data_IF_363961883084
#
_entry.id   IF_363961883084
#
_cell.length_a   1.000
_cell.length_b   1.000
_cell.length_c   1.000
_cell.angle_alpha   90.00
_cell.angle_beta   90.00
_cell.angle_gamma   90.00
#
_symmetry.space_group_name_H-M   'P 1'
#
loop_
_entity.id
_entity.type
_entity.pdbx_description
1 polymer ?
#
# COMPACT_ATOMS: atom_id res chain seq x y z
N UNK A 1 -9.41 -16.05 -16.72
CA UNK A 1 -10.21 -16.27 -14.90
C UNK A 1 -10.40 -14.61 -15.15
N UNK A 2 -11.57 -14.36 -15.37
CA UNK A 2 -12.13 -13.14 -14.81
C UNK A 2 -12.10 -12.92 -13.35
N UNK A 3 -11.26 -12.24 -12.78
CA UNK A 3 -11.41 -11.45 -11.21
C UNK A 3 -11.88 -9.83 -11.34
N UNK A 4 -13.12 -10.08 -11.69
CA UNK A 4 -13.90 -9.05 -11.05
C UNK A 4 -13.93 -8.80 -9.38
N UNK A 5 -13.22 -8.02 -9.68
CA UNK A 5 -12.63 -8.12 -8.02
C UNK A 5 -13.37 -6.80 -7.65
N UNK A 6 -14.34 -6.87 -7.19
CA UNK A 6 -15.55 -6.38 -6.13
C UNK A 6 -14.48 -5.42 -5.49
N UNK A 7 -14.69 -3.91 -5.25
CA UNK A 7 -13.83 -3.51 -4.41
C UNK A 7 -14.57 -3.58 -3.24
N UNK A 8 -13.83 -4.26 -1.49
CA UNK A 8 -14.17 -4.20 -0.77
C UNK A 8 -15.00 -3.11 0.23
N UNK A 9 -16.27 -2.72 -0.18
CA UNK A 9 -17.19 -1.73 0.53
C UNK A 9 -17.50 -1.61 1.99
N UNK A 10 -17.08 -0.97 2.97
CA UNK A 10 -17.93 -1.06 3.83
C UNK A 10 -19.34 -0.07 4.18
N UNK A 11 -20.08 -0.64 4.45
CA UNK A 11 -21.36 0.32 5.03
C UNK A 11 -21.52 1.12 6.35
N UNK A 12 -22.30 2.45 6.04
CA UNK A 12 -21.97 3.11 7.18
C UNK A 12 -20.78 3.89 7.32
N UNK A 13 -21.22 4.81 8.33
CA UNK A 13 -20.05 5.67 8.82
C UNK A 13 -18.62 5.92 8.89
N UNK A 14 -17.67 6.82 8.00
CA UNK A 14 -16.46 6.38 8.46
C UNK A 14 -15.88 6.51 9.52
N UNK A 15 -14.74 5.74 10.02
CA UNK A 15 -14.06 5.01 11.05
C UNK A 15 -12.68 5.77 11.00
N UNK A 16 -12.22 6.16 12.17
CA UNK A 16 -11.40 6.76 12.52
C UNK A 16 -9.78 5.86 12.87
N UNK A 17 -10.21 4.57 13.75
CA UNK A 17 -8.79 3.66 14.42
C UNK A 17 -9.30 3.00 13.46
N UNK A 18 -8.11 2.26 12.85
CA UNK A 18 -7.42 1.27 12.32
C UNK A 18 -8.19 -0.19 12.82
N UNK A 19 -8.16 -0.22 13.73
CA UNK A 19 -9.22 -1.57 14.64
C UNK A 19 -10.30 -2.20 14.01
N UNK A 20 -11.25 -0.63 13.84
CA UNK A 20 -12.74 -0.15 13.95
C UNK A 20 -12.67 -0.93 12.31
N UNK A 21 -11.52 -0.05 11.82
CA UNK A 21 -11.74 -0.02 9.82
C UNK A 21 -11.52 -1.45 9.90
N UNK A 22 -10.33 -2.57 10.24
CA UNK A 22 -10.39 -4.09 9.82
C UNK A 22 -11.69 -4.52 10.14
N UNK A 23 -12.28 -4.32 11.36
CA UNK A 23 -13.27 -4.70 12.18
C UNK A 23 -14.45 -4.76 11.21
N UNK A 24 -14.29 -3.79 10.28
CA UNK A 24 -15.71 -3.54 8.90
C UNK A 24 -15.74 -4.56 7.92
N UNK A 25 -14.07 -4.86 7.96
CA UNK A 25 -14.33 -5.99 6.74
C UNK A 25 -14.76 -7.07 6.91
N UNK A 26 -14.77 -8.07 5.90
CA UNK A 26 -14.96 -10.05 5.97
C UNK A 26 -13.87 -10.49 6.67
N UNK A 27 -13.75 -11.23 7.38
CA UNK A 27 -12.70 -12.16 7.95
C UNK A 27 -11.95 -13.10 6.85
N UNK A 28 -12.43 -13.33 5.89
CA UNK A 28 -11.54 -13.73 4.55
C UNK A 28 -11.21 -12.26 4.21
N UNK A 29 -10.96 -11.35 3.76
CA UNK A 29 -10.81 -9.83 3.34
C UNK A 29 -9.23 -9.35 4.43
N UNK A 30 -9.65 -10.02 5.61
CA UNK A 30 -8.68 -9.37 6.85
C UNK A 30 -7.47 -10.67 6.71
N UNK A 31 -7.86 -11.54 6.10
CA UNK A 31 -6.85 -12.94 6.14
C UNK A 31 -6.17 -12.45 4.50
N UNK A 32 -6.47 -11.93 3.68
CA UNK A 32 -6.06 -11.81 2.46
C UNK A 32 -5.02 -10.58 2.40
N UNK A 33 -5.60 -9.40 3.77
CA UNK A 33 -4.43 -8.46 3.70
C UNK A 33 -3.47 -8.52 4.50
N UNK A 34 -3.46 -9.48 5.85
CA UNK A 34 -2.43 -10.36 6.40
C UNK A 34 -1.67 -11.07 5.71
N UNK A 35 -2.33 -12.15 4.71
CA UNK A 35 -1.51 -12.68 3.58
C UNK A 35 -0.31 -11.93 2.62
N UNK A 36 -0.86 -10.63 2.17
CA UNK A 36 -0.22 -9.97 1.49
C UNK A 36 0.62 -8.92 1.89
N UNK A 37 0.55 -8.73 3.21
CA UNK A 37 1.42 -8.43 4.05
C UNK A 37 2.78 -9.30 5.01
N UNK A 38 2.43 -10.54 4.44
CA UNK A 38 3.04 -11.80 5.36
C UNK A 38 3.11 -11.67 6.14
N UNK A 39 2.33 -10.79 6.93
CA UNK A 39 2.18 -11.06 8.35
C UNK A 39 0.80 -12.30 9.26
N UNK A 40 2.06 -13.41 10.61
CA UNK A 40 1.42 -14.19 10.53
C UNK A 40 0.23 -14.48 11.65
N UNK A 41 -0.57 -14.96 10.83
CA UNK A 41 -2.31 -14.98 11.83
C UNK A 41 -2.40 -16.56 11.28
N UNK A 42 -3.41 -16.79 12.11
CA UNK A 42 -3.90 -18.14 12.40
C UNK A 42 -5.45 -18.07 11.86
N UNK A 43 -5.67 -18.91 11.11
CA UNK A 43 -7.15 -18.61 10.30
C UNK A 43 -7.96 -19.11 11.29
N UNK A 44 -7.49 -19.60 12.43
CA UNK A 44 -8.82 -19.77 13.66
C UNK A 44 -8.79 -18.57 14.78
N UNK A 45 -7.92 -17.96 14.38
CA UNK A 45 -8.13 -16.40 15.04
C UNK A 45 -9.29 -15.90 15.01
N UNK A 46 -10.18 -15.27 15.99
CA UNK A 46 -11.65 -14.91 15.92
C UNK A 46 -11.16 -13.55 15.26
N UNK A 47 -12.32 -12.85 14.43
CA UNK A 47 -12.20 -11.57 13.93
C UNK A 47 -11.55 -10.10 14.87
N UNK A 48 -11.66 -9.83 16.07
CA UNK A 48 -10.97 -9.22 16.73
C UNK A 48 -10.25 -9.17 17.20
N UNK A 49 -9.63 -10.89 17.30
CA UNK A 49 -8.25 -11.16 17.63
C UNK A 49 -7.20 -10.61 16.11
N UNK A 50 -7.82 -11.17 15.14
CA UNK A 50 -7.41 -10.70 14.03
C UNK A 50 -6.98 -9.32 13.60
N UNK A 51 -8.11 -8.65 13.87
CA UNK A 51 -7.98 -7.09 13.67
C UNK A 51 -6.63 -6.45 14.82
N UNK A 52 -6.83 -6.70 15.69
CA UNK A 52 -6.12 -6.69 17.01
C UNK A 52 -4.22 -6.46 16.40
N UNK A 53 -4.11 -7.52 16.08
CA UNK A 53 -2.85 -8.15 14.98
C UNK A 53 -2.17 -7.69 14.37
N UNK A 54 -3.31 -7.25 12.99
CA UNK A 54 -3.06 -6.71 12.05
C UNK A 54 -2.59 -5.13 12.46
N UNK A 55 -3.74 -4.52 13.28
CA UNK A 55 -3.57 -3.07 13.39
C UNK A 55 -1.83 -2.90 14.06
N UNK A 56 -1.59 -3.94 14.67
CA UNK A 56 -0.32 -3.83 14.96
C UNK A 56 0.96 -3.62 14.39
N UNK A 57 0.80 -4.63 13.78
CA UNK A 57 1.99 -4.81 12.79
C UNK A 57 1.53 -4.17 11.63
N UNK A 58 0.69 -3.57 10.92
CA UNK A 58 -0.08 -2.71 9.28
C UNK A 58 1.09 -1.16 9.19
N UNK A 59 0.95 -0.75 10.78
CA UNK A 59 1.32 0.74 10.55
C UNK A 59 3.28 0.25 10.78
N UNK A 60 3.54 -0.86 11.05
CA UNK A 60 5.27 -0.79 11.03
C UNK A 60 5.21 -1.49 9.63
N UNK A 61 5.12 -2.27 9.08
CA UNK A 61 4.98 -2.68 7.43
C UNK A 61 4.72 -1.74 6.38
N UNK A 62 3.75 -0.73 6.83
CA UNK A 62 3.64 0.44 6.19
C UNK A 62 4.60 1.49 5.96
N UNK A 63 5.61 1.54 7.10
CA UNK A 63 6.71 2.49 6.60
C UNK A 63 7.66 1.88 5.08
N UNK A 64 8.12 0.57 5.29
CA UNK A 64 8.65 0.11 4.33
C UNK A 64 8.44 -0.19 3.04
N UNK A 65 6.74 -0.43 2.81
CA UNK A 65 5.43 -0.98 1.72
C UNK A 65 5.52 0.82 0.92
N UNK A 66 5.15 1.42 1.98
CA UNK A 66 5.52 3.12 1.56
C UNK A 66 6.17 3.27 0.30
N UNK A 67 7.44 2.87 0.91
CA UNK A 67 8.44 3.60 -0.12
C UNK A 67 9.10 2.52 -1.80
N UNK A 68 7.74 1.65 -1.78
CA UNK A 68 7.61 0.69 -2.72
C UNK A 68 5.97 0.98 -3.44
N UNK A 69 5.41 1.98 -3.09
CA UNK A 69 4.00 2.46 -3.90
C UNK A 69 4.66 3.26 -4.67
N UNK A 70 4.02 3.42 -5.81
CA UNK A 70 3.54 3.88 -6.77
C UNK A 70 3.39 5.70 -6.18
N UNK A 71 4.15 6.65 -7.35
CA UNK A 71 3.81 8.09 -6.60
C UNK A 71 2.34 8.31 -6.99
N UNK A 72 1.78 8.17 -7.80
CA UNK A 72 0.35 8.19 -7.80
C UNK A 72 -0.37 7.76 -6.29
N UNK A 73 -0.43 6.56 -6.08
CA UNK A 73 -0.60 5.46 -4.64
C UNK A 73 -0.34 6.87 -3.85
N UNK A 74 1.17 7.74 -3.53
CA UNK A 74 1.69 7.87 -2.18
C UNK A 74 0.50 9.45 -2.55
N UNK A 75 0.65 10.12 -3.62
CA UNK A 75 -0.35 11.06 -3.83
C UNK A 75 -1.26 10.93 -3.54
N UNK A 76 -2.20 10.15 -4.02
CA UNK A 76 -3.89 9.66 -3.55
C UNK A 76 -3.66 9.52 -1.76
N UNK A 77 -2.83 8.63 -1.52
CA UNK A 77 -2.51 8.40 0.30
C UNK A 77 -2.82 10.09 0.77
N UNK A 78 -1.28 10.78 0.47
CA UNK A 78 -1.46 11.76 1.37
C UNK A 78 -2.45 12.58 1.02
N UNK A 79 -3.33 13.28 -0.23
CA UNK A 79 -4.61 13.67 -0.23
C UNK A 79 -5.58 13.07 1.12
N UNK A 80 -5.85 11.77 0.97
CA UNK A 80 -6.71 11.52 1.76
C UNK A 80 -6.67 11.44 3.37
N UNK A 81 -5.34 11.55 3.43
CA UNK A 81 -4.71 11.67 4.92
C UNK A 81 -4.75 13.25 5.65
N UNK A 82 -4.35 13.87 4.69
CA UNK A 82 -4.44 15.36 4.87
C UNK A 82 -5.97 16.05 4.61
N UNK A 83 -7.21 15.06 4.47
CA UNK A 83 -8.42 15.31 4.59
C UNK A 83 -9.05 16.39 3.22
N UNK A 84 -8.01 15.98 1.83
CA UNK A 84 -8.33 16.76 0.95
C UNK A 84 -9.64 15.99 0.59
N UNK A 85 -10.84 16.41 -0.35
CA UNK A 85 -11.58 15.88 -1.14
C UNK A 85 -10.75 15.18 -2.59
N UNK A 86 -10.20 14.11 -2.42
CA UNK A 86 -10.26 13.88 -3.51
C UNK A 86 -11.58 13.28 -4.41
N UNK A 87 -11.98 14.02 -5.69
CA UNK A 87 -13.47 14.03 -6.27
C UNK A 87 -14.08 12.67 -5.96
N UNK A 88 -15.47 12.90 -4.57
CA UNK A 88 -15.86 11.52 -4.36
C UNK A 88 -16.76 10.79 -5.51
N UNK A 89 -16.68 10.87 -6.42
CA UNK A 89 -17.56 10.31 -7.49
C UNK A 89 -16.95 8.98 -8.70
N UNK A 90 -16.02 8.97 -8.49
CA UNK A 90 -15.50 7.80 -9.06
C UNK A 90 -14.04 7.51 -8.48
N UNK A 91 -14.57 6.36 -7.42
CA UNK A 91 -13.55 5.39 -6.97
C UNK A 91 -13.46 4.57 -8.18
N UNK A 92 -12.36 4.67 -9.74
CA UNK A 92 -12.62 4.45 -10.20
C UNK A 92 -10.92 4.38 -10.88
N UNK A 93 -9.84 4.62 -9.84
CA UNK A 93 -8.38 4.72 -9.98
C UNK A 93 -8.04 3.01 -9.80
N UNK A 94 -7.22 2.79 -10.72
CA UNK A 94 -6.05 1.17 -10.25
C UNK A 94 -5.63 1.38 -9.10
N UNK A 95 -4.98 2.56 -9.13
CA UNK A 95 -4.32 3.00 -7.49
C UNK A 95 -5.42 3.04 -6.49
N UNK A 96 -6.63 3.60 -6.34
CA UNK A 96 -7.35 3.36 -5.40
C UNK A 96 -7.95 2.38 -4.88
N UNK A 97 -8.06 1.43 -6.07
CA UNK A 97 -8.23 -0.22 -5.84
C UNK A 97 -7.40 -0.77 -5.26
N UNK A 98 -5.66 -0.40 -5.88
CA UNK A 98 -4.76 -1.47 -4.98
C UNK A 98 -4.17 -0.98 -3.71
N UNK A 99 -4.42 0.34 -2.93
CA UNK A 99 -4.35 1.14 -1.85
C UNK A 99 -5.48 0.14 -0.71
N UNK A 100 -6.59 -0.06 -1.59
CA UNK A 100 -7.84 -0.56 -0.54
C UNK A 100 -7.81 -2.09 -0.49
N UNK A 101 -7.13 -2.51 -1.15
CA UNK A 101 -6.73 -4.14 -1.15
C UNK A 101 -5.72 -4.09 -0.72
N UNK A 102 -4.79 -3.31 -0.21
CA UNK A 102 -3.53 -3.43 0.78
C UNK A 102 -3.96 -3.09 2.34
N UNK A 103 -5.11 -2.46 2.47
CA UNK A 103 -5.63 -2.36 3.19
C UNK A 103 -4.88 -1.08 4.07
N UNK A 104 -4.55 -0.09 3.20
CA UNK A 104 -3.96 1.23 3.52
C UNK A 104 -4.92 2.31 3.78
N UNK A 105 -6.41 2.09 2.00
CA UNK A 105 -7.54 3.01 2.08
C UNK A 105 -8.57 2.37 2.86
N UNK A 106 -9.55 2.89 3.41
CA UNK A 106 -10.73 2.02 3.68
C UNK A 106 -11.58 3.05 3.08
N UNK A 107 -12.73 1.97 2.08
CA UNK A 107 -13.85 2.75 1.45
C UNK A 107 -15.53 2.59 1.88
N UNK A 108 -16.10 3.59 2.95
CA UNK A 108 -17.34 3.59 3.56
C UNK A 108 -18.37 4.11 2.63
N UNK A 109 -19.38 3.19 2.75
CA UNK A 109 -20.57 3.94 2.57
C UNK A 109 -21.63 4.27 3.38
N UNK A 110 -21.79 6.05 3.34
CA UNK A 110 -22.66 6.60 4.10
C UNK A 110 -23.70 7.38 3.23
N UNK A 111 -25.34 7.09 3.54
CA UNK A 111 -25.85 7.60 2.65
C UNK A 111 -26.11 7.84 1.12
N UNK A 112 -25.32 6.72 0.40
CA UNK A 112 -25.16 6.48 -1.22
C UNK A 112 -23.88 7.89 -1.60
N UNK A 113 -22.70 7.63 -0.25
CA UNK A 113 -21.62 8.92 -0.79
C UNK A 113 -20.74 7.65 -0.31
N UNK A 114 -19.43 7.94 -1.00
CA UNK A 114 -18.36 7.54 -0.94
C UNK A 114 -17.66 8.25 -0.20
N UNK A 115 -16.73 7.38 0.93
CA UNK A 115 -16.08 8.13 1.82
C UNK A 115 -14.92 7.44 2.02
N UNK A 116 -13.77 8.01 1.18
CA UNK A 116 -12.08 7.11 1.47
C UNK A 116 -11.50 7.82 2.69
N UNK A 117 -11.09 6.61 3.82
CA UNK A 117 -10.59 7.06 4.59
C UNK A 117 -9.30 6.30 5.23
N UNK A 118 -8.25 6.78 5.36
CA UNK A 118 -7.01 6.23 6.13
C UNK A 118 -6.96 6.56 7.16
N UNK A 119 -6.85 5.37 7.97
CA UNK A 119 -7.02 5.24 9.57
C UNK A 119 -5.87 5.98 10.19
N UNK A 120 -6.04 6.72 11.38
CA UNK A 120 -5.33 7.95 11.94
C UNK A 120 -3.98 7.32 12.42
N UNK A 121 -4.06 5.72 12.41
CA UNK A 121 -2.44 5.42 12.48
C UNK A 121 -1.58 5.33 11.15
N UNK A 122 -2.11 5.08 10.43
CA UNK A 122 -1.52 5.14 9.05
C UNK A 122 -1.08 6.56 8.56
N UNK A 123 -2.07 7.44 9.14
CA UNK A 123 -1.72 8.99 9.06
C UNK A 123 -0.72 9.73 9.70
N UNK A 124 -0.59 9.57 10.84
CA UNK A 124 0.16 9.39 11.58
C UNK A 124 1.43 9.05 11.38
N UNK A 125 1.71 8.07 10.84
CA UNK A 125 2.86 7.64 10.33
C UNK A 125 3.42 7.70 8.72
N UNK A 126 2.26 8.40 8.13
CA UNK A 126 2.16 9.61 7.24
C UNK A 126 3.30 10.76 7.21
N UNK A 127 2.61 11.59 8.44
CA UNK A 127 3.12 13.08 9.05
C UNK A 127 4.60 12.88 9.33
N UNK A 128 4.68 11.81 10.29
CA UNK A 128 5.80 11.77 11.01
C UNK A 128 6.82 11.19 10.02
N UNK A 129 7.03 10.23 8.78
CA UNK A 129 7.88 9.84 7.81
C UNK A 129 7.81 10.41 6.31
N UNK A 130 6.96 11.61 6.31
CA UNK A 130 7.07 12.06 4.72
C UNK A 130 7.82 13.22 5.35
N UNK A 131 8.00 13.36 6.18
CA UNK A 131 8.56 15.14 6.60
C UNK A 131 10.06 14.50 6.51
N UNK A 132 10.90 13.66 6.46
CA UNK A 132 12.33 12.96 6.83
C UNK A 132 12.74 12.01 5.79
N UNK A 133 12.09 11.02 4.84
CA UNK A 133 12.66 10.61 3.83
C UNK A 133 12.54 11.50 2.83
N UNK A 134 13.82 12.04 2.11
CA UNK A 134 13.39 12.52 1.05
C UNK A 134 13.59 10.79 0.13
N UNK A 135 13.47 10.84 -1.21
CA UNK A 135 12.87 9.96 -2.14
C UNK A 135 14.79 10.36 -2.66
N UNK A 136 15.27 9.83 -1.22
CA UNK A 136 17.21 9.92 -1.82
C UNK A 136 17.39 8.77 -3.32
N UNK A 137 19.01 9.18 -3.67
CA UNK A 137 19.05 8.28 -4.63
C UNK A 137 19.16 6.97 -3.71
N UNK A 138 19.70 7.29 -2.76
CA UNK A 138 19.91 5.81 -1.80
C UNK A 138 18.82 4.68 -2.21
N UNK A 139 17.63 5.56 -1.61
CA UNK A 139 16.55 4.68 -1.10
C UNK A 139 15.95 4.19 -2.94
N UNK A 140 16.17 4.59 -3.81
CA UNK A 140 16.17 4.40 -5.18
C UNK A 140 17.02 2.96 -5.51
N UNK A 141 18.26 3.36 -5.27
CA UNK A 141 19.41 2.06 -5.42
C UNK A 141 18.76 0.98 -4.39
N UNK A 142 18.74 1.52 -2.98
CA UNK A 142 18.11 -0.06 -2.29
C UNK A 142 16.54 -0.78 -2.60
N UNK A 143 15.75 -0.14 -3.29
CA UNK A 143 14.70 -0.47 -4.37
C UNK A 143 14.69 -1.18 -5.36
N UNK A 144 16.01 -0.71 -6.33
CA UNK A 144 16.66 -1.15 -7.10
C UNK A 144 17.31 -2.66 -7.08
N UNK A 145 17.93 -2.63 -6.06
CA UNK A 145 19.07 -3.76 -5.00
C UNK A 145 17.87 -4.55 -5.01
N UNK A 146 16.67 -4.53 -4.32
CA UNK A 146 15.59 -5.29 -3.59
C UNK A 146 15.02 -6.33 -4.80
N UNK A 147 14.80 -4.99 -5.80
CA UNK A 147 13.80 -6.00 -7.04
C UNK A 147 14.74 -6.61 -7.90
N UNK A 148 15.99 -6.53 -8.47
CA UNK A 148 17.04 -6.92 -9.12
C UNK A 148 17.08 -8.70 -8.52
N UNK A 149 17.06 -8.58 -7.18
CA UNK A 149 17.28 -9.84 -6.01
C UNK A 149 15.85 -10.27 -6.47
N UNK A 150 14.51 -9.62 -6.03
CA UNK A 150 13.45 -10.73 -6.77
C UNK A 150 13.56 -11.16 -7.99
N UNK A 151 14.03 -10.70 -8.66
CA UNK A 151 13.89 -11.06 -10.26
C UNK A 151 14.92 -12.11 -10.86
N UNK A 152 16.31 -12.03 -10.00
CA UNK A 152 17.16 -13.01 -10.19
C UNK A 152 16.58 -14.61 -9.24
N UNK A 153 15.80 -14.04 -8.15
CA UNK A 153 15.21 -15.24 -7.87
C UNK A 153 14.44 -16.10 -8.69
N UNK A 154 14.02 -15.44 -9.69
CA UNK A 154 12.47 -16.05 -10.51
C UNK A 154 13.38 -16.22 -11.70
N UNK A 155 13.98 -15.46 -12.12
CA UNK A 155 14.93 -15.85 -13.50
C UNK A 155 16.37 -16.07 -13.61
N UNK A 156 16.81 -16.22 -12.26
CA UNK A 156 18.32 -16.30 -12.31
C UNK A 156 18.95 -15.46 -12.89
N UNK A 157 20.65 -15.63 -12.34
CA UNK A 157 21.21 -13.86 -12.76
C UNK A 157 21.10 -12.82 -14.08
N UNK A 158 20.71 -11.54 -13.55
CA UNK A 158 20.08 -10.93 -14.62
C UNK A 158 21.45 -9.46 -14.59
N UNK A 159 21.70 -8.91 -15.71
CA UNK A 159 22.87 -8.16 -15.92
C UNK A 159 22.07 -6.87 -15.30
N UNK A 160 22.81 -6.00 -15.14
CA UNK A 160 22.62 -4.53 -14.42
C UNK A 160 22.37 -3.79 -15.43
N UNK A 161 22.72 -3.76 -16.45
CA UNK A 161 22.58 -3.01 -17.71
C UNK A 161 20.89 -3.65 -18.37
N UNK A 162 20.69 -4.95 -18.41
CA UNK A 162 19.10 -5.43 -18.74
C UNK A 162 18.12 -4.54 -17.68
N UNK A 163 18.26 -4.63 -16.47
CA UNK A 163 17.19 -4.63 -15.26
C UNK A 163 16.93 -2.33 -15.63
N UNK A 164 18.50 -1.84 -15.97
CA UNK A 164 18.32 -0.70 -16.22
C UNK A 164 18.02 -0.34 -17.59
N UNK A 165 18.15 -1.00 -18.42
CA UNK A 165 16.93 -0.86 -19.80
C UNK A 165 15.69 -0.66 -19.86
N UNK A 166 15.13 -2.01 -19.17
CA UNK A 166 13.95 -1.98 -18.47
C UNK A 166 13.35 -0.60 -18.21
N UNK A 167 14.03 -0.53 -16.92
CA UNK A 167 13.56 0.55 -15.91
C UNK A 167 13.55 1.79 -16.57
N UNK A 168 14.62 2.18 -16.93
CA UNK A 168 14.54 3.92 -18.36
C UNK A 168 13.48 3.57 -19.16
N UNK A 169 13.19 2.62 -19.71
CA UNK A 169 11.63 2.96 -20.91
C UNK A 169 10.63 2.61 -20.26
N UNK A 170 9.93 2.38 -18.83
CA UNK A 170 8.85 2.50 -18.43
C UNK A 170 8.96 3.39 -16.95
N UNK A 171 9.91 4.22 -16.25
CA UNK A 171 10.30 4.89 -15.31
C UNK A 171 10.18 6.15 -15.70
N UNK A 172 9.41 7.33 -15.36
CA UNK A 172 9.61 8.48 -14.97
C UNK A 172 10.64 9.48 -14.55
N UNK A 173 11.65 8.23 -13.90
CA UNK A 173 13.15 9.09 -13.62
C UNK A 173 14.18 8.05 -14.30
N UNK A 174 14.99 8.42 -14.58
CA UNK A 174 16.16 7.66 -15.40
C UNK A 174 17.26 7.62 -14.15
N UNK A 175 17.37 6.11 -14.38
CA UNK A 175 18.52 5.92 -13.34
C UNK A 175 20.03 5.70 -14.26
N UNK A 176 21.43 5.51 -13.72
CA UNK A 176 22.40 5.64 -14.27
C UNK A 176 23.28 4.18 -13.59
N UNK A 177 23.82 3.98 -14.66
CA UNK A 177 24.84 2.63 -13.62
C UNK A 177 25.31 3.31 -12.46
N UNK A 178 25.64 4.31 -12.47
CA UNK A 178 26.55 5.19 -11.22
C UNK A 178 25.89 4.67 -9.41
N UNK A 179 24.41 4.77 -10.09
CA UNK A 179 23.45 4.30 -8.69
C UNK A 179 23.38 2.95 -8.28
N UNK A 180 24.16 2.45 -9.21
CA UNK A 180 23.95 0.97 -9.24
C UNK A 180 24.47 0.07 -8.58
N UNK A 181 26.26 0.82 -8.22
CA UNK A 181 26.98 0.38 -7.82
C UNK A 181 27.34 0.53 -6.51
N UNK A 182 27.18 1.60 -5.88
CA UNK A 182 27.12 1.92 -4.89
C UNK A 182 26.04 1.15 -3.38
#
# INVERSE_FOLDING_TARGET
MDQTIEMPIIKGMPKENLVDCLLSYKKETMLTIAEQHAIPVKKSHTKIKLAETLAAQLPEQFVKHYQSLETAERDVLSAYANGKPVNETAIDSADQKKLVESGYLFLFLDQGQFHPTVPQELAVKLTENVSEIPFSDENQANWFAATKRAVETIYGHCSPDHLLTAWNTHATQTMTIKTIKE
#
